data_IF_181995575772
#
_entry.id   IF_181995575772
#
_cell.length_a   1.000
_cell.length_b   1.000
_cell.length_c   1.000
_cell.angle_alpha   90.00
_cell.angle_beta   90.00
_cell.angle_gamma   90.00
#
_symmetry.space_group_name_H-M   'P 1'
#
loop_
_entity.id
_entity.type
_entity.pdbx_description
1 polymer ?
#
# COMPACT_ATOMS: atom_id res chain seq x y z
N UNK A 1 -18.34 -1.25 9.73
CA UNK A 1 -17.23 -2.10 8.35
C UNK A 1 -17.82 -1.25 7.22
N UNK A 2 -16.90 -1.14 6.49
CA UNK A 2 -16.83 -0.62 4.86
C UNK A 2 -16.44 0.71 4.61
N UNK A 3 -17.69 1.60 5.55
CA UNK A 3 -17.28 2.93 5.28
C UNK A 3 -16.00 3.38 5.49
N UNK A 4 -15.21 4.14 4.76
CA UNK A 4 -13.78 4.43 5.58
C UNK A 4 -12.63 3.26 5.11
N UNK A 5 -13.11 2.35 4.76
CA UNK A 5 -12.41 0.85 4.97
C UNK A 5 -12.67 0.59 3.80
N UNK A 6 -12.22 0.43 2.83
CA UNK A 6 -12.43 -0.42 1.24
C UNK A 6 -11.09 -0.86 1.18
N UNK A 7 -10.09 -0.94 1.74
CA UNK A 7 -8.60 -1.55 1.86
C UNK A 7 -7.89 -1.75 0.02
N UNK A 8 -8.26 -0.82 -0.85
CA UNK A 8 -7.82 -1.20 -2.08
C UNK A 8 -7.85 -2.35 -2.53
N UNK A 9 -8.74 -2.84 -2.55
CA UNK A 9 -9.59 -4.31 -2.94
C UNK A 9 -10.99 -4.14 -4.50
N UNK A 10 -10.86 -5.35 -4.54
CA UNK A 10 -12.58 -5.48 -5.63
C UNK A 10 -12.59 -6.50 -4.80
N UNK A 11 -13.76 -6.68 -4.09
CA UNK A 11 -14.22 -7.30 -3.36
C UNK A 11 -14.98 -8.32 -3.95
N UNK A 12 -15.25 -9.72 -3.69
CA UNK A 12 -16.07 -10.87 -4.73
C UNK A 12 -17.02 -11.31 -3.61
N UNK A 13 -17.40 -11.23 -2.74
CA UNK A 13 -18.23 -11.36 -1.96
C UNK A 13 -19.30 -10.39 -1.52
N UNK A 14 -20.69 -11.35 -1.40
CA UNK A 14 -21.86 -10.35 -0.92
C UNK A 14 -21.74 -9.68 0.57
N UNK A 15 -22.42 -8.47 1.05
CA UNK A 15 -22.80 -7.47 0.17
C UNK A 15 -22.14 -6.19 -0.68
N UNK A 16 -20.54 -6.75 -0.21
CA UNK A 16 -19.31 -6.14 -0.76
C UNK A 16 -19.23 -5.48 -2.17
N UNK A 17 -19.23 -6.74 -2.77
CA UNK A 17 -18.90 -6.97 -4.20
C UNK A 17 -19.61 -5.76 -4.97
N UNK A 18 -20.98 -5.47 -4.47
CA UNK A 18 -21.51 -4.57 -5.29
C UNK A 18 -20.73 -2.85 -5.49
N UNK A 19 -20.40 -2.67 -4.38
CA UNK A 19 -20.02 -1.20 -4.46
C UNK A 19 -17.89 -1.03 -4.00
N UNK A 20 -17.72 -2.26 -3.13
CA UNK A 20 -16.33 -2.46 -2.97
C UNK A 20 -14.86 -2.68 -4.21
N UNK A 21 -15.11 -1.83 -4.90
CA UNK A 21 -13.87 -2.23 -6.10
C UNK A 21 -13.06 -0.47 -6.16
N UNK A 22 -12.52 -0.47 -5.26
CA UNK A 22 -11.68 -0.02 -5.08
C UNK A 22 -10.20 0.26 -5.45
N UNK A 23 -10.00 -1.35 -5.64
CA UNK A 23 -8.45 -1.54 -6.38
C UNK A 23 -9.13 -0.62 -8.07
N UNK A 24 -9.84 -1.15 -8.64
CA UNK A 24 -10.40 -1.25 -10.14
C UNK A 24 -10.59 0.81 -9.94
N UNK A 25 -11.32 1.35 -9.07
CA UNK A 25 -11.40 2.48 -8.83
C UNK A 25 -10.42 3.72 -8.95
N UNK A 26 -9.11 3.10 -8.30
CA UNK A 26 -7.72 4.00 -7.69
C UNK A 26 -6.95 3.47 -9.08
N UNK A 27 -7.05 2.47 -9.81
CA UNK A 27 -6.16 1.89 -10.95
C UNK A 27 -6.26 2.30 -12.12
N UNK A 28 -7.81 2.24 -12.33
CA UNK A 28 -8.13 2.69 -13.76
C UNK A 28 -9.51 3.65 -13.56
N UNK A 29 -10.40 3.87 -13.30
CA UNK A 29 -11.29 4.24 -13.52
C UNK A 29 -11.06 6.26 -12.95
N UNK A 30 -10.51 6.36 -12.14
CA UNK A 30 -9.83 7.44 -11.41
C UNK A 30 -9.08 7.95 -12.07
N UNK A 31 -7.98 7.54 -12.73
CA UNK A 31 -7.00 7.90 -13.05
C UNK A 31 -7.47 8.40 -14.72
N UNK A 32 -8.59 7.73 -15.34
CA UNK A 32 -8.89 7.99 -16.73
C UNK A 32 -9.38 9.14 -16.78
N UNK A 33 -10.83 9.67 -15.46
CA UNK A 33 -11.39 10.64 -15.28
C UNK A 33 -10.44 11.92 -15.34
N UNK A 34 -8.92 11.76 -14.52
CA UNK A 34 -8.46 12.98 -14.21
C UNK A 34 -7.94 13.18 -15.73
N UNK A 35 -7.38 12.30 -16.55
CA UNK A 35 -7.03 12.68 -17.74
C UNK A 35 -8.27 13.14 -18.73
N UNK A 36 -9.11 12.81 -18.57
CA UNK A 36 -10.04 13.29 -19.37
C UNK A 36 -10.44 14.85 -19.14
N UNK A 37 -10.42 15.06 -17.79
CA UNK A 37 -10.96 16.49 -17.07
C UNK A 37 -9.63 17.37 -16.78
N UNK A 38 -8.41 16.90 -16.90
CA UNK A 38 -7.23 18.12 -16.78
C UNK A 38 -5.76 17.15 -17.52
N UNK A 39 -6.12 18.07 -18.73
CA UNK A 39 -5.07 17.76 -19.51
C UNK A 39 -3.39 18.11 -19.17
N UNK A 40 -3.55 19.26 -18.54
CA UNK A 40 -2.43 19.33 -17.92
C UNK A 40 -1.90 17.85 -16.92
N UNK A 41 -2.50 16.77 -16.55
CA UNK A 41 -2.12 16.04 -15.53
C UNK A 41 -1.78 14.93 -17.13
N UNK A 42 -0.30 14.54 -16.70
CA UNK A 42 0.21 13.27 -17.34
C UNK A 42 0.05 11.98 -15.87
N UNK A 43 -1.27 11.21 -16.51
CA UNK A 43 -1.42 10.34 -15.71
C UNK A 43 -0.53 8.60 -16.22
N UNK A 44 0.16 9.27 -17.39
CA UNK A 44 1.00 8.11 -17.67
C UNK A 44 2.03 8.13 -16.72
N UNK A 45 2.56 8.97 -16.82
CA UNK A 45 3.88 9.43 -15.97
C UNK A 45 3.32 9.63 -13.99
N UNK A 46 3.15 8.63 -13.46
CA UNK A 46 2.58 8.56 -12.16
C UNK A 46 3.62 7.87 -11.17
N UNK A 47 3.33 8.45 -9.66
CA UNK A 47 3.80 6.98 -8.93
C UNK A 47 2.42 7.19 -7.66
N UNK A 48 2.58 6.32 -6.31
CA UNK A 48 1.67 6.23 -5.68
C UNK A 48 2.02 6.27 -4.44
N UNK A 49 1.59 6.69 -3.14
CA UNK A 49 1.66 7.37 -2.26
C UNK A 49 0.46 6.58 -1.04
N UNK A 50 0.99 6.43 0.38
CA UNK A 50 -0.23 6.60 0.90
C UNK A 50 -0.10 6.50 2.53
N UNK A 51 -0.94 6.16 3.29
CA UNK A 51 -0.60 6.31 5.03
C UNK A 51 -1.52 4.87 5.49
N UNK A 52 -1.05 4.24 6.34
CA UNK A 52 -1.50 2.71 6.84
C UNK A 52 -2.12 1.98 6.10
N UNK A 53 -3.48 1.58 5.97
CA UNK A 53 -4.15 0.87 4.78
C UNK A 53 -3.74 1.41 3.59
N UNK A 54 -3.83 3.00 3.36
CA UNK A 54 -3.75 3.73 2.00
C UNK A 54 -1.86 3.36 1.91
N UNK A 55 -1.44 3.11 2.74
CA UNK A 55 0.12 2.04 2.32
C UNK A 55 -0.01 1.10 1.94
N UNK A 56 -0.96 0.51 2.42
CA UNK A 56 -0.86 -0.97 1.98
C UNK A 56 -1.71 -0.90 0.72
N UNK A 57 -2.61 -0.10 0.21
CA UNK A 57 -2.73 0.03 -1.23
C UNK A 57 -2.15 0.94 -2.23
N UNK A 58 -0.90 1.93 -2.05
CA UNK A 58 0.08 2.07 -2.77
C UNK A 58 1.29 1.26 -2.92
N UNK A 59 1.71 0.26 -1.84
CA UNK A 59 2.57 -0.96 -2.14
C UNK A 59 1.60 -1.82 -2.86
N UNK A 60 0.56 -2.45 -2.90
CA UNK A 60 -0.13 -3.21 -3.49
C UNK A 60 -0.46 -2.90 -5.02
N UNK A 61 -0.77 -1.82 -5.43
CA UNK A 61 -1.29 -1.45 -6.09
C UNK A 61 0.28 -1.37 -7.48
N UNK A 62 1.41 -0.61 -6.65
CA UNK A 62 2.66 -0.69 -7.77
C UNK A 62 3.13 -2.04 -7.98
N UNK A 63 2.82 -2.86 -6.68
CA UNK A 63 3.40 -4.36 -7.46
C UNK A 63 2.64 -4.99 -8.32
N UNK A 64 1.32 -4.92 -8.14
CA UNK A 64 0.04 -5.69 -9.23
C UNK A 64 0.29 -5.14 -10.39
N UNK A 65 0.79 -3.79 -10.43
CA UNK A 65 0.58 -3.18 -11.55
C UNK A 65 2.21 -2.59 -12.34
N UNK A 66 3.13 -3.82 -12.87
CA UNK A 66 4.67 -3.44 -13.11
C UNK A 66 4.91 -2.88 -13.90
N UNK A 67 5.70 -1.84 -14.04
CA UNK A 67 5.79 -0.91 -15.24
C UNK A 67 4.71 0.74 -14.83
N UNK A 68 3.74 0.64 -14.66
CA UNK A 68 2.89 1.59 -14.24
C UNK A 68 2.98 2.96 -13.41
N UNK A 69 3.84 1.84 -11.94
CA UNK A 69 4.23 3.46 -11.34
C UNK A 69 5.45 3.54 -11.22
N UNK A 70 6.39 4.50 -11.60
CA UNK A 70 7.66 5.41 -11.47
C UNK A 70 8.41 5.17 -9.78
N UNK A 71 7.22 5.25 -8.89
CA UNK A 71 8.32 4.60 -7.34
C UNK A 71 6.87 4.65 -6.83
N UNK A 72 6.97 4.23 -6.04
CA UNK A 72 5.83 3.88 -4.62
C UNK A 72 6.87 4.42 -3.03
N UNK A 73 5.48 4.57 -2.57
CA UNK A 73 5.98 4.43 -0.80
C UNK A 73 5.27 5.09 0.02
N UNK A 74 5.05 4.72 1.44
CA UNK A 74 4.09 4.09 2.43
C UNK A 74 4.67 4.80 3.68
N UNK A 75 3.83 5.50 4.16
CA UNK A 75 3.69 6.18 5.77
C UNK A 75 3.40 5.22 6.57
N UNK A 76 4.17 4.16 7.54
CA UNK A 76 3.46 3.35 8.68
C UNK A 76 2.31 1.93 7.63
N UNK A 77 2.77 1.63 6.95
CA UNK A 77 1.93 0.40 6.01
C UNK A 77 1.14 -0.77 6.71
N UNK A 78 0.06 -1.04 6.66
CA UNK A 78 -0.15 -2.16 7.04
C UNK A 78 -0.29 -3.34 5.60
N UNK A 79 1.65 -3.77 6.34
CA UNK A 79 2.22 -4.40 5.30
C UNK A 79 1.84 -5.96 4.74
N UNK A 80 1.53 -7.01 5.94
CA UNK A 80 1.64 -8.19 5.87
C UNK A 80 0.07 -8.40 6.18
N UNK A 81 -1.24 -7.93 5.62
CA UNK A 81 -3.07 -7.66 6.44
C UNK A 81 -3.07 -8.93 6.50
N UNK A 82 -2.84 -10.24 5.88
CA UNK A 82 -3.20 -11.80 5.42
C UNK A 82 -2.93 -12.40 7.16
N UNK A 83 -1.77 -12.06 7.48
CA UNK A 83 -1.18 -13.01 9.00
C UNK A 83 -1.84 -11.29 9.89
N UNK A 84 -2.63 -10.89 10.10
CA UNK A 84 -3.11 -9.78 10.98
C UNK A 84 -4.55 -9.58 11.34
N UNK A 85 -5.11 -9.62 12.31
CA UNK A 85 -6.78 -8.89 12.75
C UNK A 85 -7.36 -8.26 12.15
N UNK A 86 -7.05 -7.34 11.37
CA UNK A 86 -7.30 -6.73 10.48
C UNK A 86 -7.37 -6.91 9.15
N UNK A 87 -6.42 -8.08 9.19
CA UNK A 87 -7.03 -8.56 7.20
C UNK A 87 -7.85 -9.46 7.82
N UNK A 88 -7.86 -10.71 8.44
CA UNK A 88 -8.71 -11.93 9.16
C UNK A 88 -10.15 -11.06 9.06
N UNK A 89 -10.16 -10.02 9.47
CA UNK A 89 -11.44 -9.28 9.68
C UNK A 89 -12.13 -8.58 8.15
N UNK A 90 -10.88 -7.66 7.42
CA UNK A 90 -11.44 -7.62 5.87
C UNK A 90 -11.31 -8.32 5.15
N UNK A 91 -10.48 -8.94 4.66
CA UNK A 91 -10.26 -10.47 3.43
C UNK A 91 -11.31 -10.85 3.60
N UNK A 92 -11.63 -11.75 4.95
CA UNK A 92 -12.60 -12.69 5.67
C UNK A 92 -13.88 -12.18 4.86
N UNK A 93 -14.29 -10.73 4.79
CA UNK A 93 -15.15 -10.53 4.22
C UNK A 93 -15.49 -9.93 2.88
N UNK A 94 -14.44 -9.49 2.55
CA UNK A 94 -14.40 -9.43 0.82
C UNK A 94 -13.98 -10.51 0.07
N UNK A 95 -13.50 -11.68 0.42
CA UNK A 95 -12.82 -12.45 0.01
C UNK A 95 -13.46 -14.03 0.25
N UNK A 96 -13.77 -14.08 1.64
CA UNK A 96 -14.43 -15.41 2.07
C UNK A 96 -13.31 -15.77 3.40
N UNK A 97 -13.85 -16.55 4.34
CA UNK A 97 -12.89 -16.97 5.57
C UNK A 97 -12.16 -18.44 4.86
N UNK A 98 -12.88 -18.77 3.96
CA UNK A 98 -12.42 -20.08 3.73
C UNK A 98 -11.26 -20.83 2.89
N UNK A 99 -10.81 -20.09 1.79
CA UNK A 99 -9.81 -19.90 0.88
C UNK A 99 -8.75 -18.57 1.36
N UNK A 100 -8.02 -18.56 2.35
CA UNK A 100 -6.92 -17.80 2.27
C UNK A 100 -6.06 -17.03 1.23
N UNK A 101 -5.91 -17.99 0.26
CA UNK A 101 -4.41 -17.86 -0.64
C UNK A 101 -5.27 -16.86 -1.48
N UNK A 102 -6.33 -16.22 -1.63
CA UNK A 102 -6.88 -15.20 -2.09
C UNK A 102 -6.22 -14.09 -1.89
N UNK A 103 -6.20 -13.83 -0.13
CA UNK A 103 -5.90 -12.74 0.23
C UNK A 103 -4.10 -12.71 0.23
N UNK A 104 -3.44 -13.57 -0.11
CA UNK A 104 -1.97 -13.23 -0.47
C UNK A 104 -1.79 -12.92 -1.56
N UNK A 105 -3.10 -12.66 -2.60
CA UNK A 105 -2.82 -11.76 -4.16
C UNK A 105 -3.20 -10.31 -3.57
N UNK A 106 -3.93 -10.11 -2.90
CA UNK A 106 -4.02 -8.91 -2.38
C UNK A 106 -3.07 -8.14 -0.81
N UNK A 107 -1.62 -9.12 -0.63
CA UNK A 107 -0.92 -8.75 0.52
C UNK A 107 0.19 -8.34 0.03
N UNK A 108 1.18 -6.69 0.68
CA UNK A 108 1.52 -6.50 0.12
C UNK A 108 3.48 -7.11 -0.06
N UNK A 109 3.62 -7.86 1.69
CA UNK A 109 4.17 -8.87 1.76
C UNK A 109 4.25 -9.96 0.45
N UNK A 110 3.43 -10.55 0.33
CA UNK A 110 3.21 -11.61 -0.13
C UNK A 110 3.51 -11.24 -1.69
N UNK A 111 3.06 -10.33 -2.13
CA UNK A 111 3.50 -9.81 -4.14
C UNK A 111 4.57 -9.12 -3.82
N UNK A 112 5.61 -8.75 -2.72
CA UNK A 112 6.73 -8.05 -2.82
C UNK A 112 7.76 -9.45 -3.22
N UNK A 113 7.75 -10.59 -2.35
CA UNK A 113 8.07 -11.67 -2.29
C UNK A 113 7.91 -12.15 -3.77
N UNK A 114 6.74 -12.01 -4.45
CA UNK A 114 6.92 -12.65 -5.92
C UNK A 114 6.71 -11.60 -7.24
N UNK A 115 7.29 -10.64 -6.49
CA UNK A 115 7.39 -9.43 -7.97
C UNK A 115 8.07 -9.86 -9.06
N UNK A 116 7.86 -10.03 -10.22
CA UNK A 116 8.30 -10.20 -11.00
C UNK A 116 8.40 -9.12 -12.66
N UNK A 117 7.98 -7.53 -11.94
CA UNK A 117 8.44 -6.37 -13.16
C UNK A 117 9.89 -5.81 -12.87
N UNK A 118 9.69 -4.67 -13.53
CA UNK A 118 11.16 -3.90 -13.53
C UNK A 118 11.42 -3.47 -12.46
N UNK A 119 12.95 -3.25 -11.79
CA UNK A 119 13.17 -2.53 -10.61
C UNK A 119 12.01 -1.53 -10.31
N UNK A 120 11.55 -1.74 -8.98
CA UNK A 120 10.39 -1.00 -8.53
C UNK A 120 11.55 -0.51 -7.25
N UNK A 121 11.71 1.12 -6.92
CA UNK A 121 12.09 1.83 -6.14
C UNK A 121 10.49 2.33 -5.14
N UNK A 122 10.98 1.82 -3.78
CA UNK A 122 10.23 1.69 -2.38
C UNK A 122 10.70 2.49 -1.72
N UNK A 123 9.62 3.45 -1.31
CA UNK A 123 10.27 4.17 0.53
C UNK A 123 9.37 3.44 1.85
N UNK A 124 9.67 3.36 2.42
CA UNK A 124 8.70 3.20 3.74
C UNK A 124 9.66 4.13 4.85
N UNK A 125 8.08 5.03 5.85
CA UNK A 125 8.88 5.42 6.74
C UNK A 125 8.03 5.14 7.90
N UNK A 126 8.45 4.64 8.86
CA UNK A 126 7.42 4.15 10.38
C UNK A 126 7.95 5.01 11.63
N UNK A 127 6.90 5.05 12.21
CA UNK A 127 6.86 5.69 13.79
C UNK A 127 7.56 4.48 14.49
N UNK A 128 8.26 4.73 15.26
CA UNK A 128 8.30 3.41 16.42
C UNK A 128 7.96 3.43 17.23
N UNK A 129 7.09 4.94 17.78
CA UNK A 129 6.58 4.40 18.71
C UNK A 129 4.66 4.28 18.61
N UNK A 130 4.51 4.15 17.01
CA UNK A 130 3.32 3.90 16.92
C UNK A 130 2.47 2.81 17.67
N UNK A 131 1.17 3.63 18.02
CA UNK A 131 0.39 3.20 18.99
C UNK A 131 -0.54 2.00 18.42
N UNK A 132 -0.58 1.90 17.01
CA UNK A 132 -0.83 0.28 15.80
C UNK A 132 0.09 -0.67 16.59
N UNK A 133 1.06 -0.89 16.45
CA UNK A 133 2.02 -1.24 16.79
C UNK A 133 2.38 -1.40 18.30
N UNK A 134 2.30 -0.39 19.03
CA UNK A 134 2.89 -0.80 20.50
C UNK A 134 1.65 -1.54 21.50
N UNK A 135 0.76 -0.49 21.20
CA UNK A 135 -1.10 -1.14 21.97
C UNK A 135 -2.24 -2.24 21.33
N UNK A 136 -1.43 -2.75 19.83
CA UNK A 136 -2.37 -3.32 19.38
C UNK A 136 -1.60 -4.91 20.11
N UNK A 137 -2.84 -6.06 20.79
CA UNK A 137 -1.95 -7.63 20.67
C UNK A 137 -1.52 -8.04 19.83
N UNK A 138 -0.91 -7.84 18.45
CA UNK A 138 0.06 -8.17 17.76
C UNK A 138 -0.11 -6.87 16.92
N UNK A 139 1.47 -6.49 15.92
CA UNK A 139 1.49 -5.52 15.49
C UNK A 139 1.05 -5.94 14.11
N UNK A 140 0.02 -4.96 13.80
CA UNK A 140 -0.88 -4.94 12.28
C UNK A 140 -0.18 -4.38 10.82
N UNK A 141 1.13 -4.09 11.16
CA UNK A 141 1.37 -2.61 10.40
C UNK A 141 2.17 -4.21 9.94
N UNK A 142 3.22 -4.65 10.60
CA UNK A 142 3.83 -5.49 10.06
C UNK A 142 5.54 -5.37 8.99
N UNK A 143 5.25 -4.22 9.43
CA UNK A 143 6.67 -3.20 8.01
C UNK A 143 7.57 -3.47 8.29
N UNK A 144 8.22 -4.25 8.73
CA UNK A 144 9.60 -5.20 9.23
C UNK A 144 9.00 -6.19 8.09
N UNK A 145 8.66 -6.88 8.27
CA UNK A 145 8.18 -8.25 7.49
C UNK A 145 7.84 -7.96 6.21
N UNK A 146 7.65 -6.57 5.52
CA UNK A 146 8.09 -6.40 4.10
C UNK A 146 9.30 -6.18 4.09
N UNK A 147 10.23 -5.41 4.90
CA UNK A 147 11.31 -5.55 4.47
C UNK A 147 12.36 -6.55 4.21
N UNK A 148 11.56 -7.13 5.01
CA UNK A 148 12.62 -8.97 4.67
C UNK A 148 12.01 -9.60 3.48
N UNK A 149 10.79 -8.96 3.25
CA UNK A 149 10.29 -10.03 1.75
C UNK A 149 11.22 -9.17 0.68
N UNK A 150 11.30 -7.71 0.95
CA UNK A 150 11.68 -7.14 -0.26
C UNK A 150 13.21 -7.30 -0.19
N UNK A 151 13.96 -7.21 0.91
CA UNK A 151 15.40 -7.95 0.40
C UNK A 151 15.70 -9.16 -0.33
N UNK A 152 14.86 -10.34 0.04
CA UNK A 152 14.36 -11.56 -1.02
C UNK A 152 14.06 -11.34 -2.44
N UNK A 153 13.72 -10.05 -2.40
CA UNK A 153 13.95 -9.91 -4.04
C UNK A 153 14.64 -8.64 -5.05
N UNK A 154 15.32 -9.35 -5.77
CA UNK A 154 16.33 -8.20 -6.32
C UNK A 154 15.45 -6.85 -7.26
N UNK A 155 14.14 -7.36 -7.54
CA UNK A 155 13.44 -6.31 -8.47
C UNK A 155 12.69 -5.73 -7.77
N UNK A 156 12.65 -5.19 -5.73
CA UNK A 156 11.93 -4.38 -4.76
C UNK A 156 13.22 -3.54 -4.36
N UNK A 157 13.51 -2.37 -4.61
CA UNK A 157 14.60 -1.74 -3.65
C UNK A 157 13.84 -0.96 -2.64
N UNK A 158 14.10 -1.36 -1.57
CA UNK A 158 13.62 -0.85 -0.28
C UNK A 158 14.34 0.15 0.53
N UNK A 159 14.18 1.53 0.62
CA UNK A 159 14.40 2.06 1.49
C UNK A 159 13.54 2.28 2.69
N UNK A 160 14.08 2.00 3.73
CA UNK A 160 13.28 1.63 5.13
C UNK A 160 13.87 2.50 6.44
N UNK A 161 13.32 3.40 7.10
CA UNK A 161 13.18 4.22 7.81
C UNK A 161 12.69 3.86 8.72
N UNK A 162 12.95 4.00 10.21
CA UNK A 162 12.48 3.51 11.67
C UNK A 162 12.77 5.13 11.99
N UNK A 163 11.57 5.80 12.31
CA UNK A 163 11.44 7.11 12.76
C UNK A 163 11.14 6.62 14.60
N UNK A 164 11.98 6.91 15.49
CA UNK A 164 11.79 7.03 17.10
C UNK A 164 11.50 8.53 17.45
N UNK A 165 10.42 8.03 18.48
CA UNK A 165 9.85 9.52 18.91
C UNK A 165 8.42 9.91 18.11
N UNK A 166 8.41 9.01 16.85
CA UNK A 166 6.96 8.69 16.10
C UNK A 166 5.88 8.09 16.23
N UNK A 167 4.55 8.79 16.18
CA UNK A 167 3.47 7.83 16.36
C UNK A 167 2.88 7.67 14.68
N UNK A 168 1.74 6.79 14.78
CA UNK A 168 0.66 6.66 13.92
C UNK A 168 -0.08 8.17 13.17
N UNK A 169 0.59 9.16 13.94
CA UNK A 169 -0.50 10.77 13.56
C UNK A 169 0.18 11.35 12.41
N UNK A 170 -0.75 12.16 12.01
CA UNK A 170 -0.48 13.32 11.10
C UNK A 170 0.23 14.27 11.33
N UNK A 171 1.02 14.16 12.11
CA UNK A 171 2.51 14.72 13.26
C UNK A 171 3.86 14.24 12.54
N UNK A 172 2.95 12.56 12.36
CA UNK A 172 4.57 12.15 11.73
C UNK A 172 4.12 12.80 10.71
N UNK A 173 3.27 11.78 9.85
CA UNK A 173 3.23 12.15 8.06
C UNK A 173 3.96 13.25 7.68
N UNK A 174 2.88 14.74 8.33
CA UNK A 174 3.92 15.61 8.06
C UNK A 174 5.17 16.12 7.93
N UNK A 175 5.45 15.38 9.16
CA UNK A 175 6.98 15.68 8.93
C UNK A 175 8.25 15.36 8.16
N UNK A 176 7.44 13.88 7.49
CA UNK A 176 8.57 13.34 6.11
C UNK A 176 7.60 13.56 5.20
N UNK A 177 6.54 14.12 5.07
CA UNK A 177 6.10 14.46 3.64
C UNK A 177 6.85 15.08 2.90
N UNK A 178 7.95 15.93 3.00
CA UNK A 178 8.53 16.61 1.80
C UNK A 178 9.90 15.89 1.49
N UNK A 179 10.42 14.71 2.33
CA UNK A 179 11.00 13.62 1.97
C UNK A 179 10.49 12.65 0.63
N UNK A 180 9.17 12.11 1.13
CA UNK A 180 8.35 11.05 -0.07
C UNK A 180 8.14 12.29 -1.27
N UNK A 181 7.49 13.24 -1.10
CA UNK A 181 7.57 14.57 -2.34
C UNK A 181 8.30 14.49 -2.91
N UNK A 182 9.83 14.43 -2.53
CA UNK A 182 11.38 14.08 -3.24
C UNK A 182 12.11 13.16 -3.97
N UNK A 183 11.26 11.76 -2.96
CA UNK A 183 12.03 10.72 -3.75
C UNK A 183 10.81 10.46 -5.05
N UNK A 184 9.15 10.70 -4.73
CA UNK A 184 8.53 10.91 -6.01
C UNK A 184 9.27 11.87 -7.33
N UNK A 185 9.61 13.00 -6.69
CA UNK A 185 9.74 13.89 -7.66
C UNK A 185 11.17 13.05 -8.50
N UNK A 186 12.58 12.85 -8.16
CA UNK A 186 13.17 12.65 -8.78
C UNK A 186 13.08 11.19 -9.55
N UNK A 187 11.86 10.02 -9.32
CA UNK A 187 11.52 9.55 -10.14
C UNK A 187 10.76 9.89 -12.22
N UNK A 188 9.92 10.57 -11.12
CA UNK A 188 8.91 11.38 -12.00
C UNK A 188 9.80 12.49 -13.39
N UNK A 189 10.84 13.01 -13.05
CA UNK A 189 11.80 13.37 -13.88
C UNK A 189 12.33 12.67 -15.02
N UNK A 190 11.89 11.36 -15.72
CA UNK A 190 12.41 10.92 -16.43
C UNK A 190 11.53 10.26 -17.08
#
# INVERSE_FOLDING_TARGET
FGVGAGYYVDATQDPWKKNYNMYTYVTSEFPALLGESFQQIDTTNCSVMGHSVGGHGSLTVALKNPGKYKSASAFAPACNLSETPWGFKAFGRFFGHDDKSKWKEHDACCLAQKYAGPALDVKIDVGFEDFVYVNAPVDQLRCRQFRDAAAGNPNVHLDFNERPGYDHSYFFVATFMEDHLKFHAEHLKN
#
